data_IF_133825173176
#
_entry.id   IF_133825173176
#
_cell.length_a   1.000
_cell.length_b   1.000
_cell.length_c   1.000
_cell.angle_alpha   90.00
_cell.angle_beta   90.00
_cell.angle_gamma   90.00
#
_symmetry.space_group_name_H-M   'P 1'
#
loop_
_entity.id
_entity.type
_entity.pdbx_description
1 polymer ?
#
# COMPACT_ATOMS: atom_id res chain seq x y z
N UNK A 1 17.56 14.80 -8.43
CA UNK A 1 16.78 15.24 -7.47
C UNK A 1 15.68 14.95 -8.35
N UNK A 2 14.75 13.96 -7.43
CA UNK A 2 13.48 13.46 -8.02
C UNK A 2 12.24 14.71 -8.14
N UNK A 3 12.04 15.52 -8.73
CA UNK A 3 10.72 16.58 -8.91
C UNK A 3 9.62 15.30 -8.88
N UNK A 4 8.72 15.41 -8.20
CA UNK A 4 7.71 15.09 -8.50
C UNK A 4 7.24 16.17 -8.91
N UNK A 5 6.52 16.97 -10.10
CA UNK A 5 6.11 17.85 -10.81
C UNK A 5 4.43 17.61 -10.09
N UNK A 6 4.24 18.75 -10.69
CA UNK A 6 2.70 18.72 -10.26
C UNK A 6 1.74 17.80 -10.41
N UNK A 7 1.77 17.55 -11.90
CA UNK A 7 0.91 16.61 -12.64
C UNK A 7 1.05 15.35 -12.19
N UNK A 8 2.14 14.82 -11.59
CA UNK A 8 2.55 13.72 -10.86
C UNK A 8 1.66 13.66 -9.65
N UNK A 9 1.57 14.41 -8.81
CA UNK A 9 1.06 14.81 -7.59
C UNK A 9 -0.83 15.36 -7.68
N UNK A 10 -1.10 15.81 -9.02
CA UNK A 10 -2.63 15.32 -9.12
C UNK A 10 -2.78 14.24 -9.58
N UNK A 11 -2.45 13.81 -10.27
CA UNK A 11 -2.44 11.85 -10.54
C UNK A 11 -2.60 11.13 -9.75
N UNK A 12 -1.70 10.89 -8.46
CA UNK A 12 -1.53 10.58 -7.39
C UNK A 12 -3.01 10.86 -6.25
N UNK A 13 -3.15 12.18 -6.44
CA UNK A 13 -4.53 12.22 -5.65
C UNK A 13 -5.81 12.04 -6.38
N UNK A 14 -5.48 12.07 -7.59
CA UNK A 14 -7.12 11.48 -8.21
C UNK A 14 -6.68 9.93 -8.05
N UNK A 15 -6.00 9.29 -8.31
CA UNK A 15 -6.29 7.56 -8.02
C UNK A 15 -6.40 7.59 -6.35
N UNK A 16 -6.23 8.02 -5.62
CA UNK A 16 -6.46 8.20 -4.43
C UNK A 16 -7.46 8.20 -3.73
N UNK A 17 -8.30 9.59 -4.63
CA UNK A 17 -9.83 9.70 -4.22
C UNK A 17 -10.55 8.61 -4.99
N UNK A 18 -10.04 8.16 -6.24
CA UNK A 18 -11.01 7.09 -6.97
C UNK A 18 -10.77 5.62 -6.03
N UNK A 19 -9.97 5.25 -5.52
CA UNK A 19 -9.70 4.21 -4.40
C UNK A 19 -11.17 4.46 -3.28
N UNK A 20 -11.22 6.10 -2.88
CA UNK A 20 -11.75 5.88 -2.08
C UNK A 20 -13.39 5.93 -2.18
N UNK A 21 -13.82 6.73 -3.62
CA UNK A 21 -15.04 7.05 -3.90
C UNK A 21 -15.54 5.80 -4.53
N UNK A 22 -14.64 4.98 -5.33
CA UNK A 22 -14.90 4.09 -6.17
C UNK A 22 -14.32 2.55 -6.09
N UNK A 23 -14.21 2.10 -5.17
CA UNK A 23 -12.74 0.56 -4.51
C UNK A 23 -13.13 -0.16 -5.59
N UNK A 24 -13.84 -0.60 -5.87
CA UNK A 24 -14.32 -1.89 -7.10
C UNK A 24 -14.18 -1.39 -8.56
N UNK A 25 -14.39 -0.11 -8.99
CA UNK A 25 -14.43 0.23 -10.24
C UNK A 25 -13.43 0.49 -10.78
N UNK A 26 -12.38 1.20 -10.16
CA UNK A 26 -10.61 1.23 -10.17
C UNK A 26 -10.33 0.57 -11.12
N UNK A 27 -10.61 -1.05 -11.37
CA UNK A 27 -9.67 -2.02 -11.40
C UNK A 27 -9.60 -2.30 -13.00
N UNK A 28 -10.75 -1.74 -13.46
CA UNK A 28 -10.40 -1.81 -14.70
C UNK A 28 -9.56 -0.95 -15.59
N UNK A 29 -9.59 0.21 -15.07
CA UNK A 29 -9.04 1.36 -15.53
C UNK A 29 -6.82 1.19 -15.04
N UNK A 30 -6.94 0.51 -13.60
CA UNK A 30 -5.52 -0.06 -13.35
C UNK A 30 -5.41 -1.50 -13.65
N UNK A 31 -6.08 -2.02 -14.78
CA UNK A 31 -5.51 -3.33 -15.65
C UNK A 31 -5.27 -2.67 -16.84
N UNK A 32 -5.83 -1.66 -17.59
CA UNK A 32 -5.66 -1.12 -19.08
C UNK A 32 -4.18 -0.65 -18.90
N UNK A 33 -3.68 0.56 -18.00
CA UNK A 33 -3.01 1.13 -18.01
C UNK A 33 -1.47 0.08 -18.30
N UNK A 34 -1.36 0.29 -19.75
CA UNK A 34 0.08 -1.00 -20.00
C UNK A 34 0.97 0.47 -19.48
N UNK A 35 1.63 -0.09 -18.46
CA UNK A 35 2.75 0.25 -18.14
C UNK A 35 4.17 -0.39 -18.19
N UNK A 36 5.17 -0.05 -19.19
CA UNK A 36 6.03 -0.83 -19.88
C UNK A 36 7.15 -1.27 -18.74
N UNK A 37 7.05 -0.10 -17.28
CA UNK A 37 8.11 -0.22 -16.67
C UNK A 37 7.47 -0.43 -15.21
N UNK A 38 8.23 -1.50 -14.05
CA UNK A 38 8.01 -0.88 -12.67
C UNK A 38 8.03 0.31 -12.41
N UNK A 39 9.21 0.79 -12.66
CA UNK A 39 9.76 1.97 -12.49
C UNK A 39 8.51 3.44 -12.39
N UNK A 40 7.99 3.02 -13.49
CA UNK A 40 6.76 4.35 -14.07
C UNK A 40 5.49 3.93 -12.42
N UNK A 41 4.96 2.89 -12.10
CA UNK A 41 4.77 2.90 -11.20
C UNK A 41 5.34 3.06 -9.67
N UNK A 42 6.55 3.00 -9.58
CA UNK A 42 7.02 3.06 -8.30
C UNK A 42 7.41 4.36 -7.40
N UNK A 43 7.94 4.86 -9.21
CA UNK A 43 8.08 6.21 -8.66
C UNK A 43 7.01 7.47 -8.17
N UNK A 44 6.00 7.57 -8.81
CA UNK A 44 4.50 8.51 -8.68
C UNK A 44 3.78 8.02 -7.31
N UNK A 45 3.98 7.00 -7.05
CA UNK A 45 2.64 5.80 -6.38
C UNK A 45 3.70 5.53 -5.12
N UNK A 46 4.16 4.39 -4.95
CA UNK A 46 4.65 3.73 -3.96
C UNK A 46 5.49 4.42 -3.25
N UNK A 47 6.44 5.42 -4.00
CA UNK A 47 6.78 6.12 -3.79
C UNK A 47 6.55 7.45 -2.90
N UNK A 48 5.52 8.39 -3.50
CA UNK A 48 5.01 9.21 -3.25
C UNK A 48 4.13 8.99 -1.51
N UNK A 49 2.99 7.72 -1.39
CA UNK A 49 2.81 6.89 -0.44
C UNK A 49 3.78 6.91 0.92
N UNK A 50 4.68 6.39 0.23
CA UNK A 50 5.87 6.09 1.58
C UNK A 50 6.40 7.24 2.27
N UNK A 51 6.54 8.09 1.26
CA UNK A 51 6.82 9.75 1.91
C UNK A 51 5.81 10.17 2.96
N UNK A 52 4.80 10.07 2.10
CA UNK A 52 3.59 11.08 2.77
C UNK A 52 3.60 10.01 4.49
N UNK A 53 3.38 9.21 4.13
CA UNK A 53 3.54 8.32 5.37
C UNK A 53 4.40 8.31 6.29
N UNK A 54 5.75 8.65 6.22
CA UNK A 54 6.93 8.58 6.89
C UNK A 54 7.05 10.11 7.03
N UNK A 55 6.76 11.31 6.18
CA UNK A 55 6.31 12.44 6.71
C UNK A 55 5.60 12.36 7.79
N UNK A 56 4.46 11.62 8.01
CA UNK A 56 3.44 12.00 8.97
C UNK A 56 3.96 10.90 10.37
N UNK A 57 4.64 10.36 10.71
CA UNK A 57 5.05 9.49 11.17
C UNK A 57 6.48 10.63 12.12
N UNK A 58 7.00 11.06 11.12
CA UNK A 58 7.92 11.99 11.65
C UNK A 58 6.92 13.28 12.43
N UNK A 59 6.07 14.33 12.14
CA UNK A 59 5.52 15.20 12.22
C UNK A 59 5.02 14.61 14.15
N UNK A 60 3.98 13.39 13.76
CA UNK A 60 3.59 12.81 14.99
C UNK A 60 5.08 12.20 15.89
N UNK A 61 6.29 11.90 15.44
CA UNK A 61 7.06 11.92 16.51
C UNK A 61 7.82 13.17 17.18
N UNK A 62 7.65 14.57 16.32
CA UNK A 62 8.15 15.88 16.61
C UNK A 62 6.80 15.91 18.18
N UNK A 63 5.62 16.21 17.52
CA UNK A 63 4.91 16.25 18.74
C UNK A 63 4.92 15.57 20.14
N UNK A 64 4.98 14.17 19.90
CA UNK A 64 4.83 13.73 21.12
C UNK A 64 6.13 12.81 21.52
N UNK A 65 6.92 13.14 21.27
CA UNK A 65 8.15 12.42 21.88
C UNK A 65 9.77 13.56 21.31
N UNK A 66 9.63 14.97 21.62
CA UNK A 66 10.59 15.74 21.15
C UNK A 66 11.55 15.71 21.33
N UNK A 67 11.95 14.76 22.26
CA UNK A 67 13.62 13.87 23.23
C UNK A 67 14.40 13.32 22.49
N UNK A 68 13.71 12.69 21.77
CA UNK A 68 14.22 11.89 20.93
C UNK A 68 13.93 11.52 19.22
N UNK A 69 14.41 13.26 19.05
CA UNK A 69 13.40 13.81 17.49
C UNK A 69 14.55 13.07 16.89
N UNK A 70 15.52 13.23 16.68
CA UNK A 70 16.63 12.16 15.77
C UNK A 70 16.60 11.11 15.63
N UNK A 71 16.72 10.15 16.35
CA UNK A 71 16.55 8.62 16.42
C UNK A 71 15.14 8.44 15.66
N UNK A 72 14.08 8.81 16.35
CA UNK A 72 12.60 8.39 15.63
C UNK A 72 12.91 9.09 14.32
N UNK A 73 13.19 9.79 14.03
CA UNK A 73 13.40 10.75 12.48
C UNK A 73 13.40 9.68 11.27
N UNK A 74 14.99 9.27 11.83
CA UNK A 74 15.65 8.36 10.84
C UNK A 74 14.77 7.36 10.85
N UNK A 75 14.95 6.75 11.94
CA UNK A 75 14.22 5.09 11.80
C UNK A 75 12.51 5.08 11.07
N UNK A 76 11.98 6.17 11.69
CA UNK A 76 10.53 6.32 11.40
C UNK A 76 10.70 6.86 9.83
N UNK A 77 10.98 7.56 9.15
CA UNK A 77 10.87 8.12 7.59
C UNK A 77 11.79 7.09 6.66
N UNK A 78 12.88 6.71 7.38
CA UNK A 78 13.54 5.71 6.34
C UNK A 78 13.31 4.30 6.52
N UNK A 79 12.53 4.16 7.71
CA UNK A 79 12.38 2.88 7.68
C UNK A 79 10.82 2.28 7.72
N UNK A 80 10.13 3.17 7.58
CA UNK A 80 8.29 3.73 6.86
C UNK A 80 8.87 3.09 5.36
N UNK A 81 9.48 4.12 4.61
CA UNK A 81 10.22 3.99 3.15
C UNK A 81 10.43 2.92 2.46
N UNK A 82 11.73 1.99 3.53
CA UNK A 82 11.89 0.79 3.33
C UNK A 82 10.77 -0.42 3.22
N UNK A 83 9.99 -0.24 4.20
CA UNK A 83 8.85 -1.25 4.69
C UNK A 83 7.77 -0.84 3.80
N UNK A 84 7.36 0.06 3.08
CA UNK A 84 6.69 0.39 2.27
C UNK A 84 6.79 -0.64 0.73
N UNK A 85 7.92 0.06 0.07
CA UNK A 85 9.00 -0.41 -0.54
C UNK A 85 9.13 -1.82 -0.77
N UNK A 86 9.49 -2.64 0.40
CA UNK A 86 9.91 -4.38 0.75
C UNK A 86 8.43 -5.00 0.54
N UNK A 87 7.30 -4.21 1.21
CA UNK A 87 6.03 -5.30 1.11
C UNK A 87 5.52 -5.07 -0.15
N UNK A 88 5.13 -3.91 -0.79
CA UNK A 88 4.81 -3.92 -2.21
C UNK A 88 5.47 -4.46 -3.06
N UNK A 89 7.00 -4.60 -3.08
CA UNK A 89 8.01 -5.76 -4.40
C UNK A 89 7.44 -7.26 -3.34
N UNK A 90 7.94 -7.50 -2.26
CA UNK A 90 7.56 -8.88 -1.73
C UNK A 90 6.61 -9.79 -1.97
N UNK A 91 5.25 -8.93 -1.68
CA UNK A 91 3.80 -8.99 -2.04
C UNK A 91 3.52 -9.24 -3.35
N UNK A 92 4.26 -8.18 -4.67
CA UNK A 92 4.10 -8.61 -5.78
C UNK A 92 4.49 -9.69 -6.47
N UNK A 93 5.76 -9.99 -6.11
CA UNK A 93 6.57 -11.62 -6.32
C UNK A 93 5.72 -12.53 -5.90
N UNK A 94 5.38 -12.17 -4.66
CA UNK A 94 4.43 -13.62 -3.98
C UNK A 94 3.12 -13.69 -5.22
N UNK A 95 2.49 -12.36 -5.11
CA UNK A 95 0.91 -12.51 -5.89
C UNK A 95 1.77 -13.52 -7.83
N UNK A 96 2.77 -12.99 -8.07
CA UNK A 96 3.36 -13.52 -9.68
C UNK A 96 3.33 -14.78 -9.51
N UNK A 97 4.36 -15.60 -8.50
CA UNK A 97 4.15 -16.83 -8.60
C UNK A 97 3.25 -17.18 -8.38
N UNK A 98 2.40 -17.20 -8.01
CA UNK A 98 0.97 -17.54 -7.67
C UNK A 98 0.28 -17.79 -8.94
N UNK A 99 0.54 -16.61 -9.63
CA UNK A 99 -0.40 -16.33 -11.04
C UNK A 99 0.29 -17.86 -12.09
N UNK A 100 1.33 -18.04 -11.74
CA UNK A 100 2.18 -18.91 -12.75
C UNK A 100 1.50 -20.44 -12.25
N UNK A 101 0.72 -20.44 -11.48
CA UNK A 101 0.66 -22.10 -11.08
C UNK A 101 -0.30 -22.18 -10.97
N UNK A 102 -1.38 -21.25 -11.84
CA UNK A 102 -2.50 -21.48 -12.06
C UNK A 102 -3.08 -21.05 -13.59
N UNK A 103 -1.92 -21.45 -14.64
CA UNK A 103 -2.09 -21.16 -16.12
C UNK A 103 -2.33 -19.69 -16.39
N UNK A 104 -2.12 -18.28 -15.64
CA UNK A 104 -2.27 -17.47 -15.41
C UNK A 104 -1.12 -16.77 -16.36
N UNK A 105 -0.80 -15.51 -17.12
CA UNK A 105 0.35 -15.24 -17.73
C UNK A 105 0.92 -14.03 -16.43
N UNK A 106 2.19 -14.31 -15.96
CA UNK A 106 3.20 -13.79 -15.16
C UNK A 106 2.87 -12.29 -15.53
N UNK A 107 2.43 -11.15 -14.21
CA UNK A 107 2.97 -9.84 -14.79
C UNK A 107 3.20 -9.12 -13.45
N UNK A 108 4.85 -9.21 -13.73
CA UNK A 108 5.12 -8.87 -12.18
C UNK A 108 4.84 -7.08 -11.99
N UNK A 109 4.52 -6.14 -12.55
CA UNK A 109 4.14 -4.33 -13.30
C UNK A 109 2.58 -5.06 -12.64
N UNK A 110 1.75 -5.53 -12.54
CA UNK A 110 0.68 -5.55 -12.60
C UNK A 110 0.37 -6.30 -11.20
N UNK A 111 1.01 -7.32 -10.63
CA UNK A 111 1.07 -8.05 -9.41
C UNK A 111 1.27 -6.99 -8.31
N UNK A 112 2.52 -5.86 -8.61
CA UNK A 112 2.70 -4.98 -8.03
C UNK A 112 1.97 -3.79 -7.67
N UNK A 113 0.90 -3.62 -8.53
CA UNK A 113 -0.05 -2.64 -9.09
C UNK A 113 -0.56 -2.76 -8.11
N UNK A 114 -1.10 -4.16 -8.20
CA UNK A 114 -3.17 -4.16 -7.29
C UNK A 114 -2.39 -4.50 -5.68
N UNK A 115 -1.25 -5.18 -5.14
CA UNK A 115 -0.50 -4.61 -4.00
C UNK A 115 -0.64 -3.15 -3.28
N UNK A 116 0.38 -2.45 -4.30
CA UNK A 116 0.44 -0.80 -4.60
C UNK A 116 -0.97 -0.02 -3.76
N UNK A 117 -2.07 -0.30 -4.43
CA UNK A 117 -2.92 0.21 -4.65
C UNK A 117 -3.90 -0.14 -3.60
N UNK A 118 -3.95 -1.53 -3.39
CA UNK A 118 -4.68 -2.10 -2.68
C UNK A 118 -3.80 -1.57 -0.78
N UNK A 119 -2.84 -1.11 -0.78
CA UNK A 119 -1.73 -0.65 0.48
C UNK A 119 -2.94 0.86 0.83
N UNK A 120 -3.33 1.76 0.10
CA UNK A 120 -3.70 2.98 0.65
C UNK A 120 -4.84 2.98 1.70
N UNK A 121 -5.52 1.88 2.10
CA UNK A 121 -6.17 2.17 3.26
C UNK A 121 -5.41 2.02 4.71
N UNK A 122 -4.22 1.08 4.34
CA UNK A 122 -3.36 0.75 5.26
C UNK A 122 -1.96 2.15 5.20
N UNK A 123 -1.78 2.90 4.30
CA UNK A 123 -1.23 3.88 4.45
C UNK A 123 -2.25 5.39 5.36
N UNK A 124 -3.73 4.97 5.21
CA UNK A 124 -4.35 6.32 5.55
C UNK A 124 -4.37 5.96 7.01
N UNK A 125 -4.21 5.11 7.37
CA UNK A 125 -4.70 4.72 8.92
C UNK A 125 -3.11 5.08 9.46
N UNK A 126 -2.05 4.56 9.17
CA UNK A 126 -0.58 5.14 9.58
C UNK A 126 -0.51 7.15 9.28
N UNK A 127 -1.20 7.53 8.87
CA UNK A 127 -1.44 9.21 8.76
C UNK A 127 -2.41 9.11 10.01
N UNK A 128 -3.29 8.82 9.80
CA UNK A 128 -4.08 8.72 11.38
C UNK A 128 -3.80 8.56 12.70
N UNK A 129 -2.51 7.50 12.50
CA UNK A 129 -1.77 7.25 13.86
C UNK A 129 -1.29 8.18 14.70
N UNK A 130 -0.75 9.52 13.92
CA UNK A 130 -0.63 10.48 14.84
C UNK A 130 -1.63 10.89 16.19
N UNK A 131 -3.09 10.48 15.72
CA UNK A 131 -3.66 11.16 16.87
C UNK A 131 -4.05 9.65 17.37
N UNK A 132 -3.75 8.58 17.25
CA UNK A 132 -4.12 7.57 17.98
C UNK A 132 -3.62 7.34 19.46
N UNK A 133 -2.05 8.59 19.70
CA UNK A 133 -2.26 8.35 21.35
C UNK A 133 -3.26 9.10 21.63
N UNK A 134 -4.07 10.09 21.30
CA UNK A 134 -4.81 10.27 22.06
C UNK A 134 -6.27 9.46 21.95
N UNK A 135 -6.45 8.51 21.27
CA UNK A 135 -7.66 7.92 21.19
C UNK A 135 -7.68 6.31 21.55
N UNK A 136 -8.46 5.90 22.83
CA UNK A 136 -8.76 4.67 23.48
C UNK A 136 -8.17 3.21 22.60
N UNK A 137 -7.01 2.83 23.38
CA UNK A 137 -6.99 1.62 22.77
C UNK A 137 -7.76 1.02 21.75
N UNK A 138 -9.48 0.53 21.90
CA UNK A 138 -10.05 0.10 21.33
C UNK A 138 -10.21 0.65 19.67
N UNK A 139 -10.61 1.95 19.87
CA UNK A 139 -10.37 2.60 19.06
C UNK A 139 -9.34 3.08 17.58
N UNK A 140 -8.04 2.63 18.40
CA UNK A 140 -6.97 2.72 17.71
C UNK A 140 -6.94 1.00 16.85
N UNK A 141 -7.01 -0.28 17.51
CA UNK A 141 -7.31 -1.53 17.23
C UNK A 141 -8.78 -1.05 16.08
N UNK A 142 -9.75 -0.34 16.27
CA UNK A 142 -10.97 -0.58 15.05
C UNK A 142 -10.31 0.11 13.88
N UNK A 143 -9.96 1.25 13.93
CA UNK A 143 -9.19 1.68 12.67
C UNK A 143 -8.19 0.81 12.01
N UNK A 144 -6.96 0.46 13.29
CA UNK A 144 -6.59 -0.75 12.02
C UNK A 144 -7.16 -1.76 11.63
N UNK A 145 -7.88 -2.51 11.76
CA UNK A 145 -8.66 -3.33 11.67
C UNK A 145 -9.56 -3.07 10.14
N UNK A 146 -9.58 -1.83 10.46
CA UNK A 146 -10.41 -1.30 9.15
C UNK A 146 -9.74 -1.24 8.02
N UNK A 147 -8.38 -0.28 8.06
CA UNK A 147 -7.68 -0.37 7.20
C UNK A 147 -6.90 -1.65 6.47
N UNK A 148 -6.84 -3.01 7.65
CA UNK A 148 -6.54 -4.17 7.29
C UNK A 148 -7.71 -4.77 6.20
N UNK A 149 -8.53 -4.42 6.71
CA UNK A 149 -9.88 -5.24 6.22
C UNK A 149 -9.91 -4.62 4.77
N UNK A 150 -10.11 -2.80 4.57
CA UNK A 150 -10.19 -1.96 3.30
C UNK A 150 -8.70 -2.88 2.59
N UNK A 151 -7.59 -3.03 2.89
CA UNK A 151 -6.36 -3.56 1.97
C UNK A 151 -7.04 -5.67 1.52
N UNK A 152 -7.25 -6.06 2.48
CA UNK A 152 -8.26 -7.25 1.89
C UNK A 152 -9.01 -7.25 0.74
N UNK A 153 -10.13 -6.07 1.28
CA UNK A 153 -10.88 -6.12 0.26
C UNK A 153 -10.90 -5.51 -1.17
N UNK A 154 -9.70 -5.06 -1.42
CA UNK A 154 -8.99 -4.12 -2.45
C UNK A 154 -8.34 -5.08 -3.24
N UNK A 155 -7.53 -5.94 -2.20
CA UNK A 155 -7.04 -7.36 -2.69
C UNK A 155 -7.82 -7.95 -3.46
N UNK A 156 -8.77 -8.36 -2.31
CA UNK A 156 -9.69 -9.29 -3.42
C UNK A 156 -10.56 -8.45 -4.78
N UNK A 157 -11.42 -7.64 -4.71
CA UNK A 157 -11.90 -6.74 -5.89
C UNK A 157 -10.38 -6.61 -7.65
N UNK A 158 -9.45 -6.17 -6.94
CA UNK A 158 -8.15 -5.98 -7.66
C UNK A 158 -7.71 -7.50 -8.53
N UNK A 159 -7.61 -8.36 -7.54
CA UNK A 159 -7.06 -9.65 -7.93
C UNK A 159 -7.58 -9.86 -9.70
N UNK A 160 -8.88 -10.63 -9.62
CA UNK A 160 -9.37 -10.76 -11.00
C UNK A 160 -9.28 -9.81 -12.23
N UNK A 161 -9.58 -8.48 -12.13
CA UNK A 161 -9.15 -7.82 -13.43
C UNK A 161 -7.78 -7.73 -13.42
N UNK A 162 -6.86 -7.22 -12.77
CA UNK A 162 -5.67 -7.12 -12.62
C UNK A 162 -4.72 -8.24 -13.05
N UNK A 163 -4.91 -9.14 -12.67
CA UNK A 163 -4.09 -10.43 -13.02
C UNK A 163 -4.69 -11.38 -13.98
N UNK A 164 -5.87 -11.22 -14.18
CA UNK A 164 -6.26 -12.14 -15.32
C UNK A 164 -6.40 -13.58 -14.96
N UNK A 165 -6.78 -13.81 -13.42
CA UNK A 165 -6.89 -15.10 -13.24
C UNK A 165 -8.75 -15.50 -12.75
N UNK A 166 -8.62 -16.99 -12.67
CA UNK A 166 -10.10 -17.44 -12.70
C UNK A 166 -10.12 -16.88 -10.81
N UNK A 167 -11.56 -16.73 -10.67
CA UNK A 167 -12.01 -16.63 -9.82
C UNK A 167 -11.94 -17.03 -8.57
N UNK A 168 -11.83 -18.31 -8.59
CA UNK A 168 -11.64 -19.73 -7.56
C UNK A 168 -10.07 -19.42 -6.98
N UNK A 169 -9.07 -18.68 -8.09
CA UNK A 169 -7.54 -18.46 -7.68
C UNK A 169 -7.50 -17.39 -7.23
N UNK A 170 -8.27 -16.54 -7.03
CA UNK A 170 -7.89 -14.94 -6.20
C UNK A 170 -8.24 -15.04 -4.48
N UNK A 171 -8.72 -15.77 -4.40
CA UNK A 171 -9.03 -16.38 -3.12
C UNK A 171 -7.51 -16.74 -2.34
N UNK A 172 -7.25 -17.70 -3.13
CA UNK A 172 -5.61 -18.55 -2.94
C UNK A 172 -4.55 -17.49 -2.71
N UNK A 173 -4.53 -16.24 -3.41
CA UNK A 173 -3.32 -15.46 -3.94
C UNK A 173 -3.58 -14.55 -2.82
N UNK A 174 -4.89 -14.14 -2.34
CA UNK A 174 -4.64 -12.93 -1.44
C UNK A 174 -4.47 -13.75 -0.18
N UNK A 175 -5.27 -15.09 0.48
CA UNK A 175 -4.88 -15.83 1.44
C UNK A 175 -3.06 -15.96 1.14
N UNK A 176 -2.42 -16.22 0.26
CA UNK A 176 -1.11 -16.02 0.44
C UNK A 176 -0.20 -14.94 0.89
N UNK A 177 -1.16 -13.69 0.23
CA UNK A 177 -0.79 -12.12 0.00
C UNK A 177 -0.81 -12.21 2.16
N UNK A 178 -2.03 -12.44 2.51
CA UNK A 178 -2.00 -12.35 3.59
C UNK A 178 -1.74 -12.74 4.95
N UNK A 179 -1.08 -13.80 4.69
CA UNK A 179 -0.02 -14.67 5.32
C UNK A 179 1.28 -15.00 5.24
N UNK A 180 1.95 -14.17 4.24
CA UNK A 180 3.50 -13.99 3.80
C UNK A 180 3.45 -12.80 4.06
N UNK A 181 2.69 -11.92 3.52
CA UNK A 181 2.92 -10.35 4.21
C UNK A 181 3.61 -10.43 6.50
N UNK A 182 4.09 -10.22 6.56
CA UNK A 182 4.42 -10.59 8.00
C UNK A 182 3.64 -9.46 8.60
N UNK A 183 2.83 -9.82 9.75
CA UNK A 183 1.96 -8.62 10.38
C UNK A 183 2.91 -7.69 10.86
N UNK A 184 3.99 -7.47 11.01
CA UNK A 184 5.00 -6.40 11.55
C UNK A 184 5.61 -5.52 10.22
N UNK A 185 5.58 -5.72 9.34
CA UNK A 185 5.56 -4.90 8.13
C UNK A 185 4.57 -3.79 7.95
N UNK A 186 3.27 -4.41 8.44
CA UNK A 186 1.99 -3.46 8.76
C UNK A 186 1.73 -2.74 9.35
N UNK A 187 2.26 -3.14 10.75
CA UNK A 187 1.95 -2.17 11.97
C UNK A 187 2.98 -0.88 11.91
N UNK A 188 2.27 -0.12 12.58
CA UNK A 188 3.16 1.19 13.11
C UNK A 188 3.87 0.53 14.77
N UNK A 189 5.28 0.67 15.01
CA UNK A 189 5.71 0.22 16.38
C UNK A 189 5.79 1.77 16.89
#
# INVERSE_FOLDING_TARGET
>A
MLKLDKDTLEQVIAQAKAIATNPTGIWDDVAQAEYDDIAAIFYPWVFALAVAQGAFVMLGSLILVPSAFGVWFFKGLFGTVIRVIGTVFISGFIANSFVEKVDGKPDLSQAMRLVAFAYTPIAAVHVLFILMRFIPGIVSWLLWAGGFGGFVFLLFSGCVPTMAVPDEFSKRIVFALVTAIPYWLIMPF
#
